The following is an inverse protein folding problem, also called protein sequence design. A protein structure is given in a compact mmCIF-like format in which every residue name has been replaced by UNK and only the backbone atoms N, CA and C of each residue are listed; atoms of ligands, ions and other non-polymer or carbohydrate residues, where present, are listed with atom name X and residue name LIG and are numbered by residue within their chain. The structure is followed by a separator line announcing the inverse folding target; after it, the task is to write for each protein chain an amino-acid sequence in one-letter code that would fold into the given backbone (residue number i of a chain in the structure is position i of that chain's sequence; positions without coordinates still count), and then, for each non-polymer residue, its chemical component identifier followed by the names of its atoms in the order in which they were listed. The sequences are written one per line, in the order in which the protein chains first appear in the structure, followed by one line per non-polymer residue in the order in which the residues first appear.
data_IF_484539655825
#
_entry.id   IF_484539655825
#
_cell.length_a   1.000
_cell.length_b   1.000
_cell.length_c   1.000
_cell.angle_alpha   90.00
_cell.angle_beta   90.00
_cell.angle_gamma   90.00
#
_symmetry.space_group_name_H-M   'P 1'
#
loop_
_entity.id
_entity.type
_entity.pdbx_description
1 polymer ?
#
# COMPACT_ATOMS: atom_id res chain seq x y z
N UNK A 1 -56.33 0.63 20.56
CA UNK A 1 -55.17 1.10 21.47
C UNK A 1 -54.05 0.54 22.21
N UNK A 2 -53.90 -0.33 22.53
CA UNK A 2 -53.01 -1.08 23.28
C UNK A 2 -51.58 -1.99 22.06
N UNK A 3 -52.27 -2.09 20.96
CA UNK A 3 -51.19 -2.41 19.55
C UNK A 3 -50.37 -1.35 18.98
N UNK A 4 -50.87 0.50 19.16
CA UNK A 4 -50.70 1.35 18.43
C UNK A 4 -48.83 1.80 19.84
N UNK A 5 -49.89 1.13 21.24
CA UNK A 5 -48.85 1.44 22.10
C UNK A 5 -47.59 0.86 21.89
N UNK A 6 -47.40 -0.17 21.84
CA UNK A 6 -46.41 -1.54 21.61
C UNK A 6 -45.52 -0.67 19.81
N UNK A 7 -46.15 -0.42 18.96
CA UNK A 7 -45.32 -0.30 17.68
C UNK A 7 -44.82 1.29 17.86
N UNK A 8 -45.26 1.95 19.02
CA UNK A 8 -44.62 3.74 19.37
C UNK A 8 -43.46 3.19 20.35
N UNK A 9 -43.82 2.06 21.13
CA UNK A 9 -42.99 1.81 22.29
C UNK A 9 -41.48 1.35 21.61
N UNK A 10 -41.56 0.19 20.70
CA UNK A 10 -40.75 -0.14 19.13
C UNK A 10 -39.95 0.05 17.95
N UNK A 11 -40.59 1.40 17.96
CA UNK A 11 -39.82 2.51 17.27
C UNK A 11 -39.13 3.29 18.22
N UNK A 12 -39.51 3.68 19.38
CA UNK A 12 -38.63 4.23 19.96
C UNK A 12 -37.44 3.42 20.51
N UNK A 13 -37.43 2.52 20.71
CA UNK A 13 -36.47 1.26 21.31
C UNK A 13 -35.46 1.36 19.94
N UNK A 14 -36.21 1.06 18.47
CA UNK A 14 -34.84 1.26 17.45
C UNK A 14 -34.14 2.66 17.31
N UNK A 15 -35.09 3.91 17.47
CA UNK A 15 -34.25 5.11 17.42
C UNK A 15 -33.00 5.50 18.56
N UNK A 16 -33.73 4.85 19.75
CA UNK A 16 -32.36 4.85 20.65
C UNK A 16 -30.90 4.25 20.43
N UNK A 17 -31.18 2.50 19.48
CA UNK A 17 -30.20 1.87 18.78
C UNK A 17 -29.72 2.50 17.83
N UNK A 18 -30.62 2.84 17.32
CA UNK A 18 -29.66 3.92 15.80
C UNK A 18 -28.64 5.20 16.53
N UNK A 19 -29.34 5.84 17.43
CA UNK A 19 -28.63 6.91 18.19
C UNK A 19 -26.99 6.85 18.41
N UNK A 20 -27.50 5.77 19.14
CA UNK A 20 -26.23 4.52 20.10
C UNK A 20 -25.43 4.46 18.66
N UNK A 21 -25.64 3.46 17.34
CA UNK A 21 -25.16 3.29 16.74
C UNK A 21 -24.05 4.29 16.12
N UNK A 22 -24.97 5.41 15.87
CA UNK A 22 -24.44 6.79 15.20
C UNK A 22 -23.38 7.52 16.35
N UNK A 23 -23.57 7.59 17.46
CA UNK A 23 -22.31 7.90 18.06
C UNK A 23 -21.31 6.78 17.93
N UNK A 24 -21.71 5.94 18.04
CA UNK A 24 -19.88 4.68 18.33
C UNK A 24 -19.56 5.06 17.17
N UNK A 25 -20.20 5.03 15.60
CA UNK A 25 -19.53 5.40 14.70
C UNK A 25 -18.74 6.60 14.27
N UNK A 26 -19.01 7.27 14.96
CA UNK A 26 -18.95 8.65 14.67
C UNK A 26 -17.18 8.90 15.81
N UNK A 27 -17.51 8.13 16.66
CA UNK A 27 -16.31 7.89 17.63
C UNK A 27 -15.23 7.33 17.07
N UNK A 28 -15.70 6.26 16.10
CA UNK A 28 -14.57 5.05 15.23
C UNK A 28 -14.10 5.85 14.02
N UNK A 29 -14.67 6.58 13.29
CA UNK A 29 -14.61 7.66 12.46
C UNK A 29 -13.31 8.89 12.74
N UNK A 30 -13.65 9.48 13.41
CA UNK A 30 -12.45 10.41 14.17
C UNK A 30 -11.28 9.98 14.59
N UNK A 31 -11.56 8.53 15.47
CA UNK A 31 -10.00 8.25 15.86
C UNK A 31 -9.33 7.44 14.06
N UNK A 32 -10.47 6.89 13.66
CA UNK A 32 -9.68 6.90 12.07
C UNK A 32 -8.86 8.00 11.26
N UNK A 33 -9.31 8.67 11.55
CA UNK A 33 -8.98 10.60 10.65
C UNK A 33 -7.97 11.00 11.50
N UNK A 34 -8.20 10.30 13.25
CA UNK A 34 -6.02 11.01 13.75
C UNK A 34 -5.58 9.83 13.00
N UNK A 35 -5.70 8.62 12.95
CA UNK A 35 -4.53 7.97 12.58
C UNK A 35 -4.19 7.55 11.57
N UNK A 36 -5.18 8.53 10.34
CA UNK A 36 -4.79 9.28 8.99
C UNK A 36 -3.91 10.02 8.93
N UNK A 37 -4.30 11.51 9.64
CA UNK A 37 -3.41 12.75 10.56
C UNK A 37 -2.09 12.54 10.99
N UNK A 38 -1.83 11.35 11.81
CA UNK A 38 -0.39 11.05 12.38
C UNK A 38 0.86 10.38 11.14
N UNK A 39 0.14 9.60 10.22
CA UNK A 39 0.78 8.83 8.84
C UNK A 39 0.71 10.06 8.17
N UNK A 40 0.00 10.99 7.91
CA UNK A 40 0.66 12.29 7.13
C UNK A 40 1.86 12.96 7.66
N UNK A 41 1.25 13.04 8.93
CA UNK A 41 2.57 13.89 9.53
C UNK A 41 3.77 13.01 9.41
N UNK A 42 3.74 11.33 9.78
CA UNK A 42 5.03 10.18 9.90
C UNK A 42 5.76 10.28 8.25
N UNK A 43 4.93 10.64 7.48
CA UNK A 43 5.47 10.52 5.78
C UNK A 43 5.64 12.01 5.88
N UNK A 44 5.70 12.82 6.11
CA UNK A 44 6.30 14.39 5.91
C UNK A 44 7.74 14.53 6.59
N UNK A 45 7.83 13.96 8.02
CA UNK A 45 8.87 13.77 8.62
C UNK A 45 10.04 12.69 8.11
N UNK A 46 9.51 11.84 7.24
CA UNK A 46 10.55 10.89 6.83
C UNK A 46 11.10 11.41 5.39
N UNK A 47 10.20 12.11 4.52
CA UNK A 47 11.01 13.06 3.43
C UNK A 47 11.50 14.16 3.56
N UNK A 48 11.44 14.87 4.95
CA UNK A 48 12.45 16.01 5.36
C UNK A 48 13.49 15.23 5.93
N UNK A 49 13.68 14.17 6.25
CA UNK A 49 14.62 13.79 7.30
C UNK A 49 15.50 12.72 6.32
N UNK A 50 14.85 12.67 4.78
CA UNK A 50 16.32 12.26 3.87
C UNK A 50 16.72 12.54 3.54
N UNK A 51 18.27 12.28 3.32
CA UNK A 51 19.27 12.87 3.36
C UNK A 51 19.29 13.82 1.46
N UNK A 52 19.92 14.87 1.31
CA UNK A 52 19.35 15.99 0.00
C UNK A 52 20.49 15.44 -1.28
N UNK A 53 20.62 13.99 -1.38
CA UNK A 53 20.74 13.58 -2.44
C UNK A 53 19.86 12.54 -2.98
N UNK A 54 18.88 11.96 -2.17
CA UNK A 54 17.85 10.78 -2.21
C UNK A 54 17.01 11.82 -3.12
N UNK A 55 17.02 12.59 -4.26
CA UNK A 55 16.13 12.50 -5.14
C UNK A 55 14.82 11.83 -5.25
N UNK A 56 13.97 12.49 -4.36
CA UNK A 56 12.40 11.63 -4.72
C UNK A 56 12.38 11.20 -6.08
N UNK A 57 12.65 10.01 -6.75
CA UNK A 57 12.58 9.68 -7.78
C UNK A 57 11.14 10.10 -7.87
N UNK A 58 10.44 10.53 -9.20
CA UNK A 58 9.28 10.88 -9.86
C UNK A 58 8.09 10.02 -9.57
N UNK A 59 6.91 10.80 -9.32
CA UNK A 59 5.70 10.09 -9.01
C UNK A 59 5.89 8.74 -9.54
N UNK A 60 6.11 8.88 -10.76
CA UNK A 60 5.94 7.40 -11.74
C UNK A 60 6.98 6.15 -11.30
N UNK A 61 8.19 7.10 -11.04
CA UNK A 61 9.55 6.34 -10.58
C UNK A 61 9.06 5.37 -8.89
N UNK A 62 8.28 5.78 -8.01
CA UNK A 62 7.75 5.28 -6.91
C UNK A 62 6.57 4.44 -6.92
N UNK A 63 5.85 4.87 -8.40
CA UNK A 63 4.78 3.68 -8.41
C UNK A 63 5.42 2.38 -9.08
N UNK A 64 6.50 2.46 -10.09
CA UNK A 64 7.58 1.44 -10.83
C UNK A 64 7.77 0.38 -9.32
N UNK A 65 8.34 1.22 -8.83
CA UNK A 65 9.34 0.89 -7.52
C UNK A 65 8.00 -0.27 -6.73
N UNK A 66 7.11 0.42 -6.12
CA UNK A 66 6.17 -0.29 -5.38
C UNK A 66 5.63 -1.23 -6.30
N UNK A 67 5.15 -1.13 -7.55
CA UNK A 67 4.69 -2.39 -8.65
C UNK A 67 5.59 -3.43 -8.28
N UNK A 68 7.27 -2.92 -8.71
CA UNK A 68 7.58 -4.42 -8.67
C UNK A 68 7.74 -4.73 -7.26
N UNK A 69 8.16 -4.54 -6.43
CA UNK A 69 7.89 -5.03 -4.95
C UNK A 69 6.77 -5.93 -4.54
N UNK A 70 5.51 -5.19 -5.30
CA UNK A 70 4.41 -5.62 -4.55
C UNK A 70 4.10 -6.93 -5.75
N UNK A 71 4.65 -7.30 -7.06
CA UNK A 71 4.57 -8.55 -7.96
C UNK A 71 5.90 -9.70 -7.17
N UNK A 72 6.72 -9.17 -6.74
CA UNK A 72 7.55 -10.19 -6.05
C UNK A 72 6.89 -10.83 -4.90
N UNK A 73 6.09 -9.98 -3.99
CA UNK A 73 5.08 -10.51 -2.88
C UNK A 73 3.89 -11.12 -3.37
N UNK A 74 3.47 -10.83 -4.42
CA UNK A 74 2.38 -11.88 -5.16
C UNK A 74 3.09 -13.30 -5.60
N UNK A 75 4.44 -13.36 -5.74
CA UNK A 75 4.66 -14.50 -6.69
C UNK A 75 6.03 -14.59 -5.70
N UNK A 76 5.84 -15.19 -4.73
CA UNK A 76 7.29 -15.34 -3.79
C UNK A 76 8.52 -16.18 -3.85
N UNK A 77 7.39 -17.35 -4.75
CA UNK A 77 8.10 -18.51 -5.49
C UNK A 77 9.01 -18.31 -6.61
N UNK A 78 8.68 -17.68 -7.65
CA UNK A 78 8.91 -17.15 -8.96
C UNK A 78 10.34 -16.38 -9.05
N UNK A 79 11.18 -17.07 -9.72
CA UNK A 79 12.14 -15.96 -10.18
C UNK A 79 11.76 -15.18 -11.33
N UNK A 80 11.89 -14.26 -11.07
CA UNK A 80 11.81 -13.11 -12.77
C UNK A 80 13.31 -12.55 -13.11
N UNK A 81 13.31 -12.58 -14.26
CA UNK A 81 14.00 -11.23 -14.91
C UNK A 81 13.43 -9.79 -15.05
N UNK A 82 14.17 -8.86 -15.20
CA UNK A 82 14.16 -7.68 -15.34
C UNK A 82 13.03 -7.21 -17.05
N UNK A 83 13.18 -7.66 -17.69
CA UNK A 83 12.46 -7.84 -19.17
C UNK A 83 10.80 -8.99 -18.70
N UNK A 84 10.80 -9.88 -18.03
CA UNK A 84 9.51 -10.31 -17.57
C UNK A 84 8.88 -9.76 -16.85
N UNK A 85 9.06 -8.67 -15.76
CA UNK A 85 8.42 -8.44 -14.93
C UNK A 85 7.94 -6.83 -15.75
N UNK A 86 8.53 -6.76 -16.87
CA UNK A 86 8.03 -5.26 -17.83
C UNK A 86 6.86 -5.96 -18.37
N UNK A 87 6.87 -7.06 -18.95
CA UNK A 87 6.19 -8.16 -19.78
C UNK A 87 4.68 -8.15 -18.41
N UNK A 88 5.29 -8.51 -16.84
CA UNK A 88 3.66 -8.66 -16.02
C UNK A 88 3.40 -7.35 -15.78
N UNK A 89 4.25 -6.57 -15.61
CA UNK A 89 3.40 -5.23 -14.90
C UNK A 89 2.84 -3.97 -15.94
N UNK A 90 3.33 -4.83 -17.17
CA UNK A 90 3.05 -3.52 -18.31
C UNK A 90 3.90 -2.59 -19.00
N UNK A 91 4.92 -2.59 -18.00
CA UNK A 91 5.92 -1.38 -18.36
C UNK A 91 6.55 -0.95 -19.92
N UNK A 92 7.12 -0.16 -20.18
CA UNK A 92 7.91 -0.19 -21.41
C UNK A 92 9.53 -0.69 -21.41
N UNK A 93 9.64 -2.02 -22.44
CA UNK A 93 10.68 -2.50 -22.75
C UNK A 93 11.74 -2.24 -23.29
N UNK A 94 12.01 -0.48 -23.43
CA UNK A 94 12.98 -0.21 -23.92
C UNK A 94 14.06 -0.30 -23.10
N UNK A 95 15.55 -0.22 -23.82
CA UNK A 95 16.54 -0.94 -23.15
C UNK A 95 16.99 0.17 -21.55
N UNK A 96 16.72 1.85 -21.56
CA UNK A 96 16.59 2.47 -20.93
C UNK A 96 15.71 1.75 -19.60
N UNK A 97 14.83 1.43 -20.15
CA UNK A 97 13.49 1.53 -18.74
C UNK A 97 13.90 0.06 -18.15
N UNK A 98 14.36 -0.97 -19.07
CA UNK A 98 14.87 -2.05 -18.28
C UNK A 98 16.46 -1.89 -17.91
N UNK A 99 16.84 -1.29 -18.03
CA UNK A 99 18.54 -0.83 -17.00
C UNK A 99 17.89 -0.47 -16.17
N UNK A 100 17.29 0.66 -15.94
CA UNK A 100 16.68 1.42 -14.84
C UNK A 100 16.06 0.26 -13.82
N UNK A 101 15.36 -0.48 -14.24
CA UNK A 101 15.00 -1.83 -13.72
C UNK A 101 15.92 -2.66 -12.75
N UNK A 102 16.67 -2.68 -13.83
CA UNK A 102 17.74 -4.04 -13.23
C UNK A 102 18.49 -3.05 -12.53
N UNK A 103 19.21 -1.93 -11.99
CA UNK A 103 19.44 -1.21 -10.97
C UNK A 103 18.76 -1.01 -9.46
N UNK A 104 17.52 -1.20 -10.23
CA UNK A 104 16.55 -0.96 -8.66
C UNK A 104 16.49 -2.79 -8.05
N UNK A 105 16.88 -3.46 -8.88
CA UNK A 105 16.54 -5.30 -8.87
C UNK A 105 17.64 -5.24 -7.97
N UNK A 106 19.14 -4.68 -8.10
CA UNK A 106 20.06 -5.15 -7.43
C UNK A 106 20.40 -4.36 -6.37
N UNK A 107 19.65 -3.03 -6.36
CA UNK A 107 19.68 -2.28 -4.63
C UNK A 107 18.41 -3.07 -3.87
N UNK A 108 17.30 -3.87 -4.29
CA UNK A 108 16.74 -4.42 -3.43
C UNK A 108 16.85 -5.88 -3.33
N UNK A 109 18.32 -6.40 -3.99
CA UNK A 109 18.92 -7.85 -3.57
C UNK A 109 20.21 -7.41 -2.41
N UNK A 110 20.83 -5.94 -2.44
CA UNK A 110 21.67 -5.57 -1.78
C UNK A 110 20.62 -5.34 -0.24
N UNK A 111 19.80 -4.79 -0.21
CA UNK A 111 19.25 -4.26 0.87
C UNK A 111 18.21 -5.85 1.45
N UNK A 112 18.76 -7.31 0.64
CA UNK A 112 17.86 -7.75 1.07
C UNK A 112 16.45 -8.73 0.87
N UNK A 113 15.78 -7.78 0.41
CA UNK A 113 14.23 -7.73 -0.03
C UNK A 113 14.18 -8.86 -0.96
N UNK A 114 15.24 -8.74 -2.20
CA UNK A 114 15.28 -10.36 -3.06
C UNK A 114 16.35 -10.84 -2.87
N UNK A 115 16.66 -12.09 -3.78
CA UNK A 115 17.50 -13.24 -3.25
C UNK A 115 17.70 -13.15 -5.05
N UNK A 116 19.30 -13.78 -5.93
CA UNK A 116 19.75 -13.30 -7.12
C UNK A 116 19.63 -15.11 -6.90
N UNK A 117 19.01 -16.53 -7.35
CA UNK A 117 19.72 -17.24 -7.84
C UNK A 117 20.44 -17.46 -9.05
N UNK A 118 20.55 -16.44 -9.74
CA UNK A 118 21.48 -16.43 -10.84
C UNK A 118 21.52 -15.24 -11.57
N UNK A 119 22.55 -14.82 -12.69
CA UNK A 119 23.04 -13.68 -13.31
C UNK A 119 21.60 -13.28 -13.96
N UNK A 120 20.84 -12.00 -13.59
CA UNK A 120 19.83 -11.67 -13.57
C UNK A 120 18.28 -11.90 -13.84
N UNK A 121 18.39 -12.84 -12.89
CA UNK A 121 17.36 -13.79 -11.96
C UNK A 121 17.53 -13.24 -10.55
N UNK A 122 15.83 -12.61 -10.57
CA UNK A 122 15.77 -12.13 -9.15
C UNK A 122 14.20 -12.83 -8.28
N UNK A 123 14.76 -12.95 -7.22
CA UNK A 123 13.02 -14.28 -6.61
C UNK A 123 13.34 -13.17 -5.16
N UNK A 124 12.15 -13.51 -4.44
CA UNK A 124 11.68 -12.79 -3.10
C UNK A 124 12.92 -13.76 -1.81
N UNK A 125 12.90 -12.71 -1.26
CA UNK A 125 13.82 -13.05 0.11
C UNK A 125 12.73 -13.95 0.99
N UNK A 126 12.26 -15.35 1.44
CA UNK A 126 11.26 -15.51 1.94
C UNK A 126 12.37 -15.94 3.53
#
# INVERSE_FOLDING_TARGET
MAYLQTQQDEATTRAAELRGQIEHLTAALAESEARLTDLATTRKVITEAAPAGAEPDPPEANTAYQDIVNAFNQHPDQVFRARELHELLGMPTDEASVNITRSRLGRLTRQGFLTQPGRGHYQKRT
#
